data_IF_962935110972
#
_entry.id   IF_962935110972
#
_cell.length_a   1.000
_cell.length_b   1.000
_cell.length_c   1.000
_cell.angle_alpha   90.00
_cell.angle_beta   90.00
_cell.angle_gamma   90.00
#
_symmetry.space_group_name_H-M   'P 1'
#
loop_
_entity.id
_entity.type
_entity.pdbx_description
1 polymer ?
#
# COMPACT_ATOMS: atom_id res chain seq x y z
N UNK A 1 16.58 -7.81 4.78
CA UNK A 1 15.82 -6.66 4.30
C UNK A 1 15.54 -6.85 3.00
N UNK A 2 15.11 -7.23 1.95
CA UNK A 2 14.66 -7.03 0.66
C UNK A 2 15.26 -5.72 0.14
N UNK A 3 15.86 -6.09 -1.16
CA UNK A 3 16.28 -5.17 -1.72
C UNK A 3 15.11 -4.55 -2.72
N UNK A 4 15.20 -3.02 -2.91
CA UNK A 4 14.30 -2.19 -3.83
C UNK A 4 13.92 -3.42 -5.21
N UNK A 5 12.49 -3.42 -5.02
CA UNK A 5 12.22 -4.54 -6.63
C UNK A 5 11.83 -5.63 -6.25
N UNK A 6 12.59 -5.81 -4.82
CA UNK A 6 12.61 -7.79 -4.80
C UNK A 6 11.05 -7.50 -3.51
N UNK A 7 10.84 -8.39 -3.51
CA UNK A 7 9.02 -8.98 -2.55
C UNK A 7 9.82 -8.88 -0.90
N UNK A 8 9.07 -7.97 0.10
CA UNK A 8 9.52 -8.59 1.15
C UNK A 8 8.45 -9.10 1.65
N UNK A 9 7.14 -9.97 0.75
CA UNK A 9 5.94 -10.41 1.47
C UNK A 9 5.62 -10.99 -0.08
N UNK A 10 4.77 -11.83 0.51
CA UNK A 10 3.96 -12.07 -0.56
C UNK A 10 2.51 -12.00 -0.05
N UNK A 11 1.26 -11.38 -0.95
CA UNK A 11 -0.17 -11.37 -0.78
C UNK A 11 -0.87 -12.64 -0.98
N UNK A 12 -1.73 -13.32 -0.74
CA UNK A 12 -2.44 -13.78 -2.03
C UNK A 12 -3.63 -12.76 -2.27
N UNK A 13 -4.97 -13.04 -3.17
CA UNK A 13 -5.48 -12.32 -4.24
C UNK A 13 -6.50 -11.54 -3.06
N UNK A 14 -6.95 -12.49 -1.99
CA UNK A 14 -7.63 -12.28 -1.21
C UNK A 14 -6.74 -11.06 0.35
N UNK A 15 -6.06 -11.33 0.15
CA UNK A 15 -4.79 -10.29 1.53
C UNK A 15 -4.73 -9.24 0.63
N UNK A 16 -4.58 -9.04 -0.70
CA UNK A 16 -4.08 -8.15 -1.16
C UNK A 16 -5.42 -7.16 -1.85
N UNK A 17 -6.85 -7.61 -1.46
CA UNK A 17 -7.91 -6.76 -1.55
C UNK A 17 -8.42 -6.53 -0.72
N UNK A 18 -8.27 -7.19 0.76
CA UNK A 18 -8.07 -6.58 2.18
C UNK A 18 -7.10 -5.02 2.33
N UNK A 19 -5.97 -5.51 1.86
CA UNK A 19 -5.06 -4.35 1.50
C UNK A 19 -5.66 -3.00 1.04
N UNK A 20 -6.24 -3.04 -0.04
CA UNK A 20 -7.02 -2.22 -0.91
C UNK A 20 -7.67 -1.84 -0.19
N UNK A 21 -8.49 -2.45 0.42
CA UNK A 21 -9.90 -1.58 1.26
C UNK A 21 -9.40 -1.22 2.55
N UNK A 22 -8.25 -1.63 3.10
CA UNK A 22 -8.29 -1.01 4.33
C UNK A 22 -7.31 0.79 3.80
N UNK A 23 -6.86 0.55 3.08
CA UNK A 23 -6.18 1.86 2.01
C UNK A 23 -7.29 2.70 2.06
N UNK A 24 -8.21 2.21 1.74
CA UNK A 24 -9.29 2.86 0.85
C UNK A 24 -10.41 3.85 2.16
N UNK A 25 -10.19 2.77 2.92
CA UNK A 25 -10.93 3.42 4.33
C UNK A 25 -10.23 4.49 5.03
N UNK A 26 -9.24 4.42 4.81
CA UNK A 26 -8.61 5.09 6.08
C UNK A 26 -8.04 6.77 4.77
N UNK A 27 -8.11 6.57 3.99
CA UNK A 27 -8.32 7.78 3.00
C UNK A 27 -9.18 8.69 2.61
N UNK A 28 -10.56 7.62 3.02
CA UNK A 28 -12.08 7.92 3.53
C UNK A 28 -12.04 8.57 4.86
N UNK A 29 -11.09 8.25 5.92
CA UNK A 29 -10.86 8.67 7.05
C UNK A 29 -10.39 9.97 7.30
N UNK A 30 -9.88 10.09 6.06
CA UNK A 30 -8.30 11.43 5.83
C UNK A 30 -7.52 11.17 7.58
N UNK A 31 -7.36 9.57 7.58
CA UNK A 31 -6.35 9.58 8.67
C UNK A 31 -4.62 9.69 7.35
N UNK A 32 -3.92 10.28 7.98
CA UNK A 32 -2.42 10.34 7.15
C UNK A 32 -2.13 8.91 7.03
N UNK A 33 -1.41 8.76 5.40
CA UNK A 33 -1.33 7.56 5.02
C UNK A 33 0.02 6.78 5.51
N UNK A 34 1.02 7.62 5.48
CA UNK A 34 2.38 6.78 6.54
C UNK A 34 1.41 6.91 7.70
N UNK A 35 0.58 7.15 8.87
CA UNK A 35 0.56 6.29 9.96
C UNK A 35 -0.29 5.57 9.70
N UNK A 36 -1.63 5.55 8.69
CA UNK A 36 -2.02 4.31 8.42
C UNK A 36 -1.64 3.22 8.37
N UNK A 37 -0.56 3.39 7.40
CA UNK A 37 0.30 2.21 7.13
C UNK A 37 1.27 1.69 8.54
N UNK A 38 1.24 1.99 9.03
CA UNK A 38 2.22 2.53 10.59
C UNK A 38 1.07 1.96 11.66
N UNK A 39 0.28 1.86 11.69
CA UNK A 39 -0.99 1.22 12.64
C UNK A 39 -1.14 -0.60 11.93
N UNK A 40 -0.53 -0.21 10.77
CA UNK A 40 -1.18 -1.84 9.70
C UNK A 40 -0.41 -2.48 10.28
N UNK A 41 0.87 -1.89 10.20
CA UNK A 41 2.06 -2.86 10.32
C UNK A 41 2.36 -3.31 12.19
N UNK A 42 2.15 -2.67 13.02
CA UNK A 42 1.99 -2.92 14.62
C UNK A 42 0.84 -4.28 14.70
N UNK A 43 -0.55 -4.55 13.57
CA UNK A 43 -1.41 -5.20 13.68
C UNK A 43 -0.61 -6.62 12.71
N UNK A 44 0.54 -6.54 12.00
CA UNK A 44 1.06 -7.56 10.82
C UNK A 44 1.16 -8.55 11.91
N UNK A 45 0.74 -9.38 11.61
CA UNK A 45 1.49 -11.29 11.91
C UNK A 45 2.49 -11.35 11.75
N UNK A 46 3.51 -11.43 10.23
CA UNK A 46 4.34 -11.92 10.11
C UNK A 46 5.62 -10.71 9.62
N UNK A 47 6.69 -10.88 10.28
CA UNK A 47 7.77 -10.11 9.91
C UNK A 47 7.82 -9.17 8.27
N UNK A 48 7.60 -9.96 7.44
CA UNK A 48 8.17 -9.49 6.37
C UNK A 48 6.92 -8.71 5.91
N UNK A 49 5.77 -8.92 6.14
CA UNK A 49 4.52 -8.38 5.81
C UNK A 49 4.77 -6.57 7.07
N UNK A 50 5.09 -7.00 8.15
CA UNK A 50 5.93 -5.75 9.36
C UNK A 50 6.49 -4.51 7.88
N UNK A 51 7.87 -5.43 7.83
CA UNK A 51 8.75 -4.46 7.45
C UNK A 51 8.48 -3.94 6.22
N UNK A 52 7.74 -4.78 5.31
CA UNK A 52 7.23 -4.10 4.26
C UNK A 52 6.16 -2.53 4.63
N UNK A 53 5.28 -2.62 5.16
CA UNK A 53 4.37 -1.86 5.84
C UNK A 53 5.30 -0.62 6.18
N UNK A 54 6.46 -0.83 7.10
CA UNK A 54 7.18 -0.36 7.84
C UNK A 54 8.00 0.67 6.75
N UNK A 55 8.45 0.16 5.57
CA UNK A 55 8.84 0.23 4.45
C UNK A 55 8.55 1.68 3.62
N UNK A 56 7.00 1.18 3.72
CA UNK A 56 6.02 2.29 2.60
C UNK A 56 5.38 3.26 3.73
N UNK A 57 5.68 2.81 4.78
CA UNK A 57 4.91 4.28 5.93
C UNK A 57 6.56 5.30 6.12
N UNK A 58 7.83 4.92 5.94
CA UNK A 58 8.75 5.95 5.98
C UNK A 58 8.88 6.53 4.43
N UNK A 59 8.88 5.87 3.70
CA UNK A 59 8.96 6.58 2.15
C UNK A 59 7.32 7.44 2.23
N UNK A 60 6.77 7.40 2.71
CA UNK A 60 5.41 8.19 2.54
C UNK A 60 5.25 9.42 3.26
N UNK A 61 6.12 9.40 5.04
CA UNK A 61 6.50 9.80 5.29
C UNK A 61 7.61 11.00 5.04
N UNK A 62 8.26 10.91 4.44
CA UNK A 62 9.30 11.27 3.55
C UNK A 62 9.38 11.75 2.40
N UNK A 63 7.85 11.80 1.81
CA UNK A 63 7.09 12.79 0.78
C UNK A 63 7.29 11.87 -0.54
N UNK A 64 7.48 10.76 -0.81
CA UNK A 64 7.48 9.70 -1.60
C UNK A 64 5.87 9.33 -2.53
N UNK A 65 5.64 9.57 -3.03
CA UNK A 65 4.48 9.10 -3.64
C UNK A 65 4.05 7.52 -3.43
N UNK A 66 2.82 7.83 -2.99
CA UNK A 66 2.29 6.19 -2.52
C UNK A 66 2.57 5.18 -3.52
N UNK A 67 2.34 5.11 -4.94
CA UNK A 67 2.49 4.09 -5.77
C UNK A 67 3.99 3.92 -5.93
N UNK A 68 4.91 5.02 -5.63
CA UNK A 68 5.97 4.35 -5.67
C UNK A 68 6.69 3.70 -4.87
N UNK A 69 6.15 4.22 -3.83
CA UNK A 69 6.89 2.84 -2.54
C UNK A 69 6.08 1.52 -2.74
N UNK A 70 5.06 1.52 -3.29
CA UNK A 70 4.33 0.08 -3.70
C UNK A 70 5.01 -0.72 -4.78
N UNK A 71 5.57 -0.18 -5.64
CA UNK A 71 6.01 -0.44 -6.57
C UNK A 71 7.60 -1.06 -6.01
N UNK A 72 8.57 -0.12 -4.97
CA UNK A 72 9.57 -0.42 -4.63
C UNK A 72 9.84 -2.10 -3.77
N UNK A 73 8.45 -2.34 -3.56
CA UNK A 73 8.02 -3.13 -2.50
C UNK A 73 8.50 -4.77 -3.28
N UNK A 74 8.35 -4.56 -4.47
CA UNK A 74 7.96 -5.85 -5.29
C UNK A 74 6.99 -6.53 -4.84
N UNK A 75 5.58 -6.61 -4.34
CA UNK A 75 4.35 -7.21 -4.14
C UNK A 75 4.03 -6.96 -4.34
N UNK A 76 3.43 -5.74 -4.61
CA UNK A 76 1.92 -5.50 -5.76
C UNK A 76 2.00 -5.78 -6.97
N UNK A 77 1.18 -6.38 -8.07
CA UNK A 77 0.93 -6.32 -9.33
C UNK A 77 1.17 -5.40 -9.85
N UNK A 78 1.42 -5.52 -11.30
CA UNK A 78 1.70 -4.04 -11.98
C UNK A 78 0.63 -3.43 -12.09
N UNK A 79 -0.55 -4.18 -12.37
CA UNK A 79 -1.84 -3.53 -12.66
C UNK A 79 -2.58 -2.12 -11.33
N UNK A 80 -1.91 -2.95 -10.30
CA UNK A 80 -2.48 -2.61 -9.17
C UNK A 80 -1.38 -0.86 -8.59
N UNK A 81 -0.24 -1.37 -8.73
CA UNK A 81 0.80 -0.02 -8.99
C UNK A 81 0.03 1.76 -9.99
N UNK A 82 -0.04 1.02 -11.11
CA UNK A 82 -0.59 1.87 -12.27
C UNK A 82 -1.82 2.17 -12.27
N UNK A 83 -2.60 1.54 -11.47
CA UNK A 83 -4.15 2.48 -10.44
C UNK A 83 -3.90 3.41 -9.41
N UNK A 84 -2.95 2.94 -8.52
CA UNK A 84 -2.51 3.85 -7.76
C UNK A 84 -1.63 5.03 -8.37
N UNK A 85 -1.08 5.25 -9.23
CA UNK A 85 -0.53 6.20 -9.64
C UNK A 85 -1.61 6.62 -10.64
N UNK A 86 -2.65 6.22 -11.57
CA UNK A 86 -3.74 7.19 -11.41
C UNK A 86 -4.28 7.63 -10.83
N UNK A 87 -4.89 7.08 -9.91
CA UNK A 87 -5.62 7.86 -8.50
C UNK A 87 -4.70 8.96 -7.65
N UNK A 88 -3.52 8.98 -7.79
CA UNK A 88 -2.61 9.94 -7.52
C UNK A 88 -2.48 11.49 -8.38
N UNK A 89 -2.43 11.03 -9.72
CA UNK A 89 -2.49 11.85 -10.48
C UNK A 89 -4.03 12.76 -10.37
N UNK A 90 -5.18 11.97 -10.46
CA UNK A 90 -6.31 12.29 -10.43
C UNK A 90 -6.82 12.66 -9.08
N UNK A 91 -6.60 12.35 -8.02
CA UNK A 91 -6.81 13.02 -6.73
C UNK A 91 -8.23 11.91 -6.20
N UNK A 92 -8.41 10.99 -6.90
CA UNK A 92 -9.32 9.58 -6.71
C UNK A 92 -8.49 8.10 -6.39
N UNK A 93 -7.20 8.35 -5.41
CA UNK A 93 -6.92 7.13 -4.84
C UNK A 93 -7.64 6.19 -3.79
N UNK A 94 -8.89 6.90 -3.17
CA UNK A 94 -9.75 6.34 -2.22
C UNK A 94 -10.69 5.43 -3.05
N UNK A 95 -11.03 5.95 -4.21
CA UNK A 95 -11.88 5.27 -5.35
C UNK A 95 -11.53 4.29 -6.12
N UNK A 96 -9.84 4.59 -6.76
CA UNK A 96 -9.31 3.65 -6.71
C UNK A 96 -8.58 2.31 -6.21
N UNK A 97 -8.34 2.58 -4.87
CA UNK A 97 -8.44 1.55 -3.81
C UNK A 97 -9.40 0.73 -3.80
N UNK A 98 -10.67 1.28 -3.33
CA UNK A 98 -11.61 0.56 -2.98
C UNK A 98 -12.21 -0.29 -4.30
N UNK A 99 -12.08 0.54 -5.40
CA UNK A 99 -12.15 -0.52 -6.95
C UNK A 99 -11.56 -1.73 -6.81
N UNK A 100 -10.13 -1.13 -6.79
CA UNK A 100 -9.44 -2.72 -6.69
C UNK A 100 -10.07 -3.52 -5.68
N UNK A 101 -10.54 -3.25 -4.44
CA UNK A 101 -10.53 -4.31 -3.69
C UNK A 101 -12.01 -5.14 -3.97
N UNK A 102 -12.72 -4.51 -4.94
CA UNK A 102 -14.08 -5.25 -5.06
C UNK A 102 -13.60 -6.36 -6.57
N UNK A 103 -12.45 -6.39 -6.96
CA UNK A 103 -12.17 -6.81 -8.17
C UNK A 103 -11.62 -8.36 -8.31
#
# INVERSE_FOLDING_TARGET
MAKKGEAYYRYSYEELSAFCLQISLLLEAAVPLEEGLAIMAEDAALQGEKDMLLYMAEGVELGDPFFKVMEDTGVFPAYVVRMAKLGQQTGTMDQMMKWLSDC
#
